data_IF_636462730869
#
_entry.id   IF_636462730869
#
_cell.length_a   1.000
_cell.length_b   1.000
_cell.length_c   1.000
_cell.angle_alpha   90.00
_cell.angle_beta   90.00
_cell.angle_gamma   90.00
#
_symmetry.space_group_name_H-M   'P 1'
#
loop_
_entity.id
_entity.type
_entity.pdbx_description
1 polymer ?
#
# COMPACT_ATOMS: atom_id res chain seq x y z
N UNK A 1 10.48 -7.19 13.70
CA UNK A 1 12.03 -5.95 13.01
C UNK A 1 10.79 -4.59 12.10
N UNK A 2 10.83 -3.38 12.64
CA UNK A 2 9.89 -2.40 12.12
C UNK A 2 11.43 -1.09 11.04
N UNK A 3 11.14 -0.89 9.73
CA UNK A 3 12.08 -0.85 9.07
C UNK A 3 11.42 0.62 8.55
N UNK A 4 11.89 1.63 9.07
CA UNK A 4 11.17 3.05 8.22
C UNK A 4 11.99 3.59 7.39
N UNK A 5 10.81 3.66 6.63
CA UNK A 5 11.37 4.88 5.27
C UNK A 5 11.07 6.41 5.38
N UNK A 6 11.92 7.25 5.56
CA UNK A 6 11.84 8.75 5.04
C UNK A 6 11.43 8.93 3.39
N UNK A 7 10.43 9.24 2.93
CA UNK A 7 10.55 9.62 1.48
C UNK A 7 11.84 10.49 1.44
N UNK A 8 12.35 10.35 0.00
CA UNK A 8 12.97 11.21 -0.77
C UNK A 8 12.05 11.96 -1.41
N UNK A 9 12.12 13.61 -1.64
CA UNK A 9 11.12 14.59 -1.79
C UNK A 9 11.00 14.15 -3.07
N UNK A 10 11.38 13.28 -4.09
CA UNK A 10 11.24 12.78 -5.46
C UNK A 10 10.23 11.91 -5.81
N UNK A 11 9.76 11.05 -4.57
CA UNK A 11 8.64 10.52 -5.21
C UNK A 11 7.07 10.89 -5.28
N UNK A 12 6.73 11.78 -4.67
CA UNK A 12 5.67 12.78 -4.95
C UNK A 12 5.29 13.50 -6.15
N UNK A 13 6.47 14.15 -6.73
CA UNK A 13 6.47 14.61 -7.98
C UNK A 13 6.68 13.70 -8.51
N UNK A 14 7.01 12.40 -8.98
CA UNK A 14 7.21 11.93 -9.74
C UNK A 14 5.25 11.19 -10.02
N UNK A 15 4.75 11.13 -9.35
CA UNK A 15 3.05 10.66 -9.25
C UNK A 15 2.27 12.03 -9.88
N UNK A 16 2.74 12.83 -9.30
CA UNK A 16 2.04 14.80 -9.80
C UNK A 16 2.23 14.51 -11.27
N UNK A 17 3.46 14.71 -11.49
CA UNK A 17 3.68 14.46 -12.77
C UNK A 17 3.09 13.22 -14.07
N UNK A 18 3.26 11.91 -13.36
CA UNK A 18 2.35 11.09 -14.26
C UNK A 18 0.68 11.92 -14.50
N UNK A 19 0.44 11.99 -13.58
CA UNK A 19 -0.87 12.73 -13.73
C UNK A 19 -1.24 14.30 -14.68
N UNK A 20 0.07 14.99 -14.33
CA UNK A 20 0.11 16.34 -15.30
C UNK A 20 0.38 16.03 -16.90
N UNK A 21 0.76 14.54 -17.58
CA UNK A 21 1.05 14.28 -19.12
C UNK A 21 -0.06 14.13 -19.39
N UNK A 22 -1.31 13.72 -18.94
CA UNK A 22 -2.75 13.16 -19.98
C UNK A 22 -3.73 14.25 -19.57
N UNK A 23 -3.17 15.43 -19.61
CA UNK A 23 -4.43 16.20 -19.69
C UNK A 23 -4.01 17.20 -20.86
N UNK A 24 -3.66 17.16 -21.68
CA UNK A 24 -3.62 17.69 -23.30
C UNK A 24 -4.28 16.96 -24.45
N UNK A 25 -5.28 17.32 -24.67
CA UNK A 25 -5.81 17.67 -26.52
C UNK A 25 -6.89 16.24 -26.13
N UNK A 26 -8.54 16.38 -26.22
CA UNK A 26 -9.34 16.37 -27.19
C UNK A 26 -10.68 16.90 -27.45
N UNK A 27 -11.19 18.14 -27.65
CA UNK A 27 -12.52 18.66 -27.54
C UNK A 27 -13.20 17.93 -28.44
N UNK A 28 -14.24 16.47 -27.50
CA UNK A 28 -15.29 15.94 -28.68
C UNK A 28 -16.49 15.88 -27.83
N UNK A 29 -17.30 16.16 -27.51
CA UNK A 29 -18.74 16.43 -26.69
C UNK A 29 -19.62 14.59 -27.15
N UNK A 30 -19.28 14.06 -26.63
CA UNK A 30 -20.02 12.67 -26.71
C UNK A 30 -19.93 12.52 -25.00
N UNK A 31 -21.04 12.56 -24.67
CA UNK A 31 -21.37 11.95 -23.32
C UNK A 31 -21.33 10.62 -22.98
N UNK A 32 -20.37 9.61 -23.39
CA UNK A 32 -20.17 8.39 -23.36
C UNK A 32 -20.00 8.08 -21.42
N UNK A 33 -20.80 7.12 -21.07
CA UNK A 33 -20.89 6.69 -19.98
C UNK A 33 -19.38 5.92 -19.72
N UNK A 34 -18.05 6.30 -18.59
CA UNK A 34 -16.95 6.46 -18.46
C UNK A 34 -17.15 4.70 -18.32
N UNK A 35 -16.21 3.81 -18.63
CA UNK A 35 -16.56 2.37 -17.62
C UNK A 35 -15.95 2.78 -16.39
N UNK A 36 -16.72 1.71 -15.41
CA UNK A 36 -15.94 1.86 -13.87
C UNK A 36 -15.27 1.12 -13.21
N UNK A 37 -14.40 0.99 -13.21
CA UNK A 37 -13.36 -0.16 -12.78
C UNK A 37 -12.98 -0.26 -11.22
N UNK A 38 -12.59 -1.39 -10.59
CA UNK A 38 -12.25 -0.80 -8.98
C UNK A 38 -11.49 -2.22 -9.15
N UNK A 39 -9.83 -1.23 -8.33
CA UNK A 39 -9.01 -2.69 -8.06
C UNK A 39 -8.24 -2.06 -6.75
N UNK A 40 -7.86 -3.75 -5.90
CA UNK A 40 -7.54 -3.13 -4.53
C UNK A 40 -5.61 -2.72 -4.95
N UNK A 41 -5.24 -1.67 -3.90
CA UNK A 41 -4.21 -1.50 -3.75
C UNK A 41 -2.83 -2.66 -3.86
N UNK A 42 -3.09 -3.50 -3.39
CA UNK A 42 -2.60 -5.04 -3.15
C UNK A 42 -2.64 -5.52 -4.58
N UNK A 43 -3.77 -5.90 -5.73
CA UNK A 43 -3.96 -6.59 -6.47
C UNK A 43 -3.33 -5.93 -7.63
N UNK A 44 -3.19 -4.19 -7.82
CA UNK A 44 -2.77 -3.04 -8.76
C UNK A 44 -1.18 -3.63 -8.37
N UNK A 45 -0.56 -3.58 -7.19
CA UNK A 45 1.08 -3.61 -6.95
C UNK A 45 1.57 -4.83 -7.11
N UNK A 46 0.64 -6.15 -7.26
CA UNK A 46 0.91 -7.29 -7.20
C UNK A 46 0.86 -7.35 -9.03
N UNK A 47 0.30 -7.12 -9.82
CA UNK A 47 0.14 -7.21 -10.88
C UNK A 47 1.17 -6.20 -11.75
N UNK A 48 1.60 -4.93 -11.03
CA UNK A 48 2.37 -4.15 -11.82
C UNK A 48 3.88 -4.58 -11.44
N UNK A 49 4.32 -4.87 -10.35
CA UNK A 49 5.73 -5.56 -10.22
C UNK A 49 5.58 -7.21 -9.82
N UNK A 50 4.85 -7.79 -10.94
CA UNK A 50 4.76 -9.57 -11.03
C UNK A 50 6.51 -9.32 -12.14
N UNK A 51 7.36 -10.11 -11.56
CA UNK A 51 8.15 -10.57 -12.29
C UNK A 51 8.24 -12.23 -12.62
N UNK A 52 8.55 -12.61 -14.05
CA UNK A 52 8.86 -14.01 -14.25
C UNK A 52 7.55 -14.31 -14.87
N UNK A 53 7.81 -15.46 -15.76
CA UNK A 53 6.84 -16.55 -16.33
C UNK A 53 5.54 -16.80 -15.65
N UNK A 54 4.32 -17.50 -16.01
CA UNK A 54 3.07 -17.12 -15.20
C UNK A 54 3.89 -18.39 -14.78
N UNK A 55 4.84 -18.89 -13.63
CA UNK A 55 4.49 -20.39 -12.59
C UNK A 55 3.25 -20.20 -12.15
N UNK A 56 2.49 -20.87 -12.57
CA UNK A 56 1.27 -21.96 -12.15
C UNK A 56 1.23 -22.87 -11.13
N UNK A 57 2.28 -23.15 -10.55
CA UNK A 57 2.46 -24.28 -9.70
C UNK A 57 3.00 -23.58 -7.82
N UNK A 58 2.80 -21.67 -8.10
CA UNK A 58 3.12 -21.68 -6.94
C UNK A 58 1.85 -20.66 -6.44
N UNK A 59 0.60 -21.36 -7.14
CA UNK A 59 -0.74 -20.41 -6.33
C UNK A 59 -1.00 -21.48 -5.00
N UNK A 60 -0.12 -21.52 -4.21
CA UNK A 60 -0.61 -22.36 -3.44
C UNK A 60 -1.87 -21.17 -2.42
N UNK A 61 -2.75 -21.23 -2.55
CA UNK A 61 -4.19 -21.01 -1.85
C UNK A 61 -3.60 -20.97 -0.61
N UNK A 62 -3.08 -19.58 0.34
CA UNK A 62 -3.28 -19.59 1.24
C UNK A 62 -4.01 -20.53 2.37
N UNK A 63 -3.58 -21.16 3.31
CA UNK A 63 -4.73 -21.95 3.96
C UNK A 63 -5.80 -21.17 4.76
N UNK A 64 -6.58 -21.65 5.05
CA UNK A 64 -7.35 -20.67 6.17
C UNK A 64 -6.47 -20.51 7.35
N UNK A 65 -6.19 -21.28 7.81
CA UNK A 65 -5.25 -21.20 9.17
C UNK A 65 -4.12 -20.12 8.65
N UNK A 66 -3.81 -20.27 7.55
CA UNK A 66 -2.10 -19.01 7.60
C UNK A 66 -2.91 -18.25 7.59
N UNK A 67 -4.34 -17.35 6.76
CA UNK A 67 -4.84 -15.97 6.63
C UNK A 67 -5.42 -15.99 7.61
N UNK A 68 -5.84 -16.97 9.01
CA UNK A 68 -6.28 -16.41 10.50
C UNK A 68 -4.87 -15.66 11.02
N UNK A 69 -4.18 -16.52 10.99
CA UNK A 69 -2.82 -16.46 11.77
C UNK A 69 -2.39 -15.17 12.13
N UNK A 70 -2.19 -14.67 10.13
CA UNK A 70 -1.86 -13.49 9.44
C UNK A 70 -2.75 -12.42 10.23
N UNK A 71 -4.42 -12.54 10.23
CA UNK A 71 -5.31 -11.75 11.33
C UNK A 71 -4.94 -11.35 12.66
N UNK A 72 -4.48 -12.10 13.07
CA UNK A 72 -4.26 -12.50 14.62
C UNK A 72 -2.65 -11.86 14.81
N UNK A 73 -2.21 -11.87 14.37
CA UNK A 73 -0.70 -11.05 14.65
C UNK A 73 -0.73 -9.61 14.28
N UNK A 74 -1.61 -9.09 12.75
CA UNK A 74 -1.78 -7.78 12.29
C UNK A 74 -2.89 -7.30 14.28
N UNK A 75 -3.51 -8.10 14.52
CA UNK A 75 -4.37 -7.23 15.52
C UNK A 75 -3.64 -7.27 16.76
N UNK A 76 -2.78 -8.19 17.34
CA UNK A 76 -1.71 -8.47 18.49
C UNK A 76 -0.96 -7.08 18.40
N UNK A 77 0.03 -6.70 17.00
CA UNK A 77 0.47 -5.70 16.52
C UNK A 77 0.13 -4.77 16.74
N UNK A 78 -1.40 -3.78 16.00
CA UNK A 78 -2.04 -2.57 16.40
C UNK A 78 -2.10 -2.51 17.76
N UNK A 79 -2.76 -3.72 18.48
CA UNK A 79 -2.63 -3.59 19.92
C UNK A 79 -1.70 -3.38 20.46
N UNK A 80 -0.39 -3.04 20.32
CA UNK A 80 0.10 -3.01 21.55
C UNK A 80 1.43 -1.93 20.97
N UNK A 81 0.16 -0.92 19.88
CA UNK A 81 0.88 0.60 19.28
C UNK A 81 0.35 1.74 20.26
N UNK A 82 0.79 2.64 20.33
CA UNK A 82 0.32 3.87 20.99
C UNK A 82 -0.92 4.72 21.01
N UNK A 83 -1.54 4.83 21.94
CA UNK A 83 -2.40 5.84 21.20
C UNK A 83 -3.04 6.73 19.99
N UNK A 84 -1.78 7.42 20.11
CA UNK A 84 -1.68 8.10 18.17
C UNK A 84 -1.78 6.84 16.91
N UNK A 85 -1.88 5.36 17.22
CA UNK A 85 -2.18 4.49 15.82
C UNK A 85 -3.44 4.44 15.96
N UNK A 86 -3.75 4.97 14.10
CA UNK A 86 -4.94 4.42 13.68
C UNK A 86 -4.78 3.29 12.63
N UNK A 87 -5.51 1.84 13.38
CA UNK A 87 -5.75 0.62 12.61
C UNK A 87 -6.49 0.86 11.42
N UNK A 88 -6.09 0.10 10.48
CA UNK A 88 -7.04 -0.44 9.67
C UNK A 88 -7.81 1.09 8.89
N UNK A 89 -6.68 1.80 8.55
CA UNK A 89 -7.38 3.25 7.92
C UNK A 89 -7.71 2.33 6.57
N UNK A 90 -8.95 2.94 5.74
CA UNK A 90 -9.29 3.12 4.59
C UNK A 90 -8.96 4.10 3.59
N UNK A 91 -8.80 3.55 2.71
CA UNK A 91 -7.94 4.71 1.67
C UNK A 91 -8.60 4.47 0.56
N UNK A 92 -9.21 5.83 -0.19
CA UNK A 92 -9.54 5.30 -1.95
C UNK A 92 -9.19 6.41 -3.03
N UNK A 93 -8.55 6.41 -3.88
CA UNK A 93 -8.37 7.10 -5.34
C UNK A 93 -9.25 6.80 -6.43
N UNK A 94 -9.80 7.87 -6.66
CA UNK A 94 -10.39 7.84 -7.94
C UNK A 94 -9.42 8.53 -9.05
N UNK A 95 -9.19 7.50 -10.18
CA UNK A 95 -8.29 8.22 -11.38
C UNK A 95 -9.07 8.55 -12.42
N UNK A 96 -9.29 9.64 -13.14
CA UNK A 96 -10.44 9.31 -14.45
C UNK A 96 -9.35 9.83 -15.37
N UNK A 97 -9.55 8.99 -16.11
CA UNK A 97 -9.10 8.71 -18.13
C UNK A 97 -10.29 9.16 -18.98
N UNK A 98 -10.16 9.10 -20.18
CA UNK A 98 -11.05 9.69 -20.91
C UNK A 98 -11.90 8.78 -20.97
N UNK A 99 -11.72 7.31 -21.25
CA UNK A 99 -13.33 6.36 -21.09
C UNK A 99 -13.06 5.32 -20.10
N UNK A 100 -12.86 5.89 -19.22
CA UNK A 100 -12.67 5.51 -17.92
C UNK A 100 -12.48 6.38 -16.52
N UNK A 101 -13.03 5.40 -15.29
CA UNK A 101 -12.84 6.06 -14.10
C UNK A 101 -12.47 4.96 -13.17
N UNK A 102 -11.16 4.93 -13.11
CA UNK A 102 -10.60 3.97 -11.96
C UNK A 102 -10.47 3.90 -10.12
N UNK A 103 -11.21 3.57 -9.76
CA UNK A 103 -10.93 3.54 -8.09
C UNK A 103 -9.82 2.39 -7.81
N UNK A 104 -9.18 3.11 -7.16
CA UNK A 104 -8.01 1.82 -6.32
C UNK A 104 -8.14 2.62 -5.20
N UNK A 105 -8.40 1.31 -4.05
CA UNK A 105 -8.59 0.85 -2.89
C UNK A 105 -8.23 0.25 -2.39
N UNK A 106 -7.97 0.32 -0.83
CA UNK A 106 -8.02 -0.39 0.36
C UNK A 106 -7.54 -0.15 1.67
N UNK A 107 -7.03 -0.84 2.48
CA UNK A 107 -6.96 0.00 3.96
C UNK A 107 -5.43 -0.10 4.42
N UNK A 108 -5.15 0.66 5.01
CA UNK A 108 -3.59 0.96 5.44
C UNK A 108 -3.71 0.13 6.70
N UNK A 109 -3.09 -0.92 7.23
CA UNK A 109 -3.01 -1.25 8.11
C UNK A 109 -2.50 -0.49 9.89
N UNK A 110 -2.12 0.35 9.53
CA UNK A 110 -1.73 1.40 10.34
C UNK A 110 -1.70 2.57 9.74
N UNK A 111 -1.51 4.13 10.59
CA UNK A 111 -1.58 5.42 10.10
C UNK A 111 -0.77 5.97 11.70
N UNK A 112 0.45 6.23 12.25
CA UNK A 112 0.45 7.40 12.76
C UNK A 112 1.77 8.45 12.82
N UNK A 113 1.68 9.29 13.83
CA UNK A 113 2.27 10.54 13.95
C UNK A 113 4.06 9.95 14.84
N UNK A 114 4.75 10.01 14.84
CA UNK A 114 6.29 10.00 15.48
C UNK A 114 7.02 11.27 15.25
N UNK A 115 7.31 11.90 16.33
CA UNK A 115 8.20 13.10 16.08
C UNK A 115 7.86 14.40 15.67
N UNK A 116 6.42 14.15 15.28
CA UNK A 116 5.50 15.57 14.32
C UNK A 116 6.03 14.86 12.59
N UNK A 117 6.39 13.53 12.38
CA UNK A 117 6.10 13.22 11.20
C UNK A 117 5.18 11.92 11.24
N UNK A 118 4.29 11.78 9.88
CA UNK A 118 3.68 10.82 9.74
C UNK A 118 3.74 9.59 8.82
N UNK A 119 3.22 8.48 9.44
CA UNK A 119 3.73 7.56 9.01
C UNK A 119 2.61 6.33 8.52
N UNK A 120 2.67 5.79 7.56
CA UNK A 120 1.79 5.34 7.25
C UNK A 120 2.44 3.45 7.68
N UNK A 121 1.94 2.69 8.49
CA UNK A 121 2.49 1.15 8.30
C UNK A 121 1.64 0.14 7.92
N UNK A 122 3.02 -0.95 7.34
CA UNK A 122 2.28 -1.91 7.18
C UNK A 122 2.99 -3.45 7.48
N UNK A 123 2.09 -4.15 8.11
CA UNK A 123 2.55 -5.48 8.71
C UNK A 123 2.17 -6.46 7.56
N UNK A 124 3.86 -7.33 8.03
CA UNK A 124 3.70 -8.50 7.03
C UNK A 124 3.98 -9.42 7.97
N UNK A 125 3.66 -10.62 8.42
CA UNK A 125 3.56 -11.97 9.06
C UNK A 125 4.47 -13.16 7.84
N UNK A 126 5.33 -13.44 8.39
CA UNK A 126 5.74 -14.75 7.18
C UNK A 126 6.57 -15.41 8.15
N UNK A 127 6.49 -16.68 7.70
CA UNK A 127 7.69 -18.40 8.13
C UNK A 127 8.94 -18.11 7.78
N UNK A 128 9.43 -17.39 7.97
CA UNK A 128 10.96 -16.55 7.68
C UNK A 128 11.65 -15.72 9.23
N UNK A 129 13.08 -15.90 9.07
CA UNK A 129 13.77 -15.33 9.86
C UNK A 129 14.02 -13.86 9.37
N UNK A 130 13.14 -12.95 10.42
CA UNK A 130 12.69 -11.55 9.64
C UNK A 130 13.83 -10.65 10.27
N UNK A 131 14.63 -10.99 11.74
CA UNK A 131 16.14 -10.37 12.19
C UNK A 131 17.15 -10.41 10.69
N UNK A 132 17.14 -11.19 9.73
CA UNK A 132 18.00 -10.67 8.73
C UNK A 132 17.45 -9.94 7.68
N UNK A 133 16.53 -8.89 7.82
CA UNK A 133 16.13 -8.45 6.94
C UNK A 133 16.81 -7.01 7.25
N UNK A 134 17.53 -6.67 6.38
CA UNK A 134 18.03 -5.27 5.93
C UNK A 134 17.36 -4.16 5.16
N UNK A 135 16.22 -5.03 4.27
CA UNK A 135 15.84 -4.33 3.12
C UNK A 135 13.88 -4.71 3.34
N UNK A 136 13.36 -3.47 3.33
CA UNK A 136 11.94 -4.59 3.28
C UNK A 136 11.92 -5.06 1.28
N UNK A 137 10.56 -6.42 1.62
CA UNK A 137 10.37 -6.69 0.03
C UNK A 137 9.69 -5.60 -0.26
N UNK A 138 10.51 -5.92 -1.84
CA UNK A 138 9.71 -4.74 -2.81
C UNK A 138 8.39 -4.68 -2.59
N UNK A 139 7.67 -5.51 -3.33
CA UNK A 139 6.25 -5.57 -3.51
C UNK A 139 5.14 -4.98 -2.45
N UNK A 140 5.98 -5.36 -1.14
CA UNK A 140 5.38 -4.74 0.21
C UNK A 140 5.41 -3.90 0.48
N UNK A 141 7.06 -3.05 -0.08
CA UNK A 141 7.38 -1.51 0.33
C UNK A 141 6.55 -0.66 -0.53
N UNK A 142 6.32 -1.20 -2.19
CA UNK A 142 5.21 -0.45 -2.69
C UNK A 142 3.51 -0.45 -2.58
N UNK A 143 3.34 -1.60 -1.55
CA UNK A 143 2.07 -1.29 -1.25
C UNK A 143 2.09 -0.08 -0.42
N UNK A 144 2.91 0.06 0.94
CA UNK A 144 3.06 0.89 1.70
C UNK A 144 3.00 2.49 1.07
N UNK A 145 3.73 2.71 0.22
CA UNK A 145 3.78 3.74 -1.02
C UNK A 145 2.72 4.29 -1.07
N UNK A 146 2.02 3.06 -2.02
CA UNK A 146 0.56 3.50 -2.68
C UNK A 146 -0.35 4.43 -1.37
N UNK A 147 -0.54 3.28 -0.55
CA UNK A 147 -1.10 3.72 0.80
C UNK A 147 -0.79 5.29 1.08
N UNK A 148 0.64 5.61 1.71
CA UNK A 148 1.00 6.58 1.78
C UNK A 148 0.32 8.38 0.65
N UNK A 149 0.85 7.61 -0.79
CA UNK A 149 0.35 8.47 -1.38
C UNK A 149 -0.99 9.36 -1.24
N UNK A 150 -2.02 8.23 -0.86
CA UNK A 150 -3.56 8.34 -1.24
C UNK A 150 -3.73 9.28 -0.06
N UNK A 151 -3.16 8.81 1.34
CA UNK A 151 -3.48 9.58 2.75
C UNK A 151 -2.76 11.17 2.76
N UNK A 152 -1.13 10.80 1.69
CA UNK A 152 -1.14 12.30 1.85
C UNK A 152 -2.36 13.30 0.49
N UNK A 153 -2.60 12.79 0.10
CA UNK A 153 -3.52 13.37 -1.51
C UNK A 153 -4.54 13.88 -0.10
N UNK A 154 -5.07 13.37 0.20
CA UNK A 154 -6.76 13.37 0.63
C UNK A 154 -6.07 14.25 2.13
N UNK A 155 -5.23 14.40 2.58
CA UNK A 155 -4.48 15.51 3.67
C UNK A 155 -4.09 16.39 3.54
N UNK A 156 -3.69 16.69 2.64
CA UNK A 156 -2.67 17.68 1.49
C UNK A 156 -1.53 17.87 2.13
N UNK A 157 -0.75 17.11 2.48
CA UNK A 157 0.54 16.94 3.21
C UNK A 157 1.26 16.75 1.98
N UNK A 158 2.60 17.37 1.95
CA UNK A 158 3.89 17.50 1.37
C UNK A 158 4.82 16.01 1.66
N UNK A 159 4.57 15.56 2.78
CA UNK A 159 5.58 14.59 3.19
C UNK A 159 4.73 13.73 4.00
N UNK A 160 5.34 12.27 3.62
CA UNK A 160 4.56 11.33 4.96
C UNK A 160 5.78 10.20 4.65
N UNK A 161 6.13 9.41 6.20
CA UNK A 161 6.50 8.07 5.85
C UNK A 161 6.12 6.80 5.65
N UNK A 162 6.91 5.85 5.75
CA UNK A 162 6.17 4.37 5.52
C UNK A 162 6.99 3.81 6.66
N UNK A 163 5.94 3.18 7.67
CA UNK A 163 7.13 1.86 7.89
C UNK A 163 6.43 0.69 7.54
N UNK A 164 7.89 -0.16 7.66
CA UNK A 164 7.39 -1.88 7.39
C UNK A 164 7.69 -2.64 8.84
N UNK A 165 6.43 -3.37 9.15
CA UNK A 165 6.72 -4.09 10.59
C UNK A 165 6.25 -5.25 9.55
N UNK A 166 7.73 -6.13 10.52
CA UNK A 166 7.91 -7.86 9.63
C UNK A 166 7.76 -8.26 11.18
N UNK A 167 7.06 -9.24 11.47
CA UNK A 167 6.46 -10.23 12.68
C UNK A 167 7.00 -11.88 11.81
N UNK A 168 7.74 -12.64 12.67
CA UNK A 168 7.90 -14.17 12.36
C UNK A 168 6.40 -14.92 12.93
N UNK A 169 5.54 -15.57 11.91
CA UNK A 169 4.04 -15.92 12.25
C UNK A 169 4.87 -17.27 13.43
N UNK A 170 5.77 -18.00 13.61
CA UNK A 170 6.52 -19.04 14.20
C UNK A 170 6.59 -18.44 15.79
N UNK A 171 7.68 -17.69 15.87
CA UNK A 171 7.93 -17.11 16.95
C UNK A 171 7.54 -15.90 17.62
N UNK A 172 6.48 -14.95 16.91
CA UNK A 172 5.98 -13.66 17.16
C UNK A 172 6.68 -12.88 17.31
N UNK A 173 8.22 -12.74 16.83
CA UNK A 173 9.32 -11.83 16.85
C UNK A 173 9.04 -10.84 15.76
#
# INVERSE_FOLDING_TARGET
VRLKILPEHKTVDIIRNMQGEYMTEAGNNYSEKKTQLHISVRNLVEFIFREGDIDTRSSRAMSADAMMEGTRIHRKIQGSMGKEYQAEVPLSLVVEGDLYELTVEGRADGIFTEDGKCFVDEIKGMYRRVELFEKPVFVHRAQAMCYAYIFALQNNMETIGIQMTYCNLETEQ
#
